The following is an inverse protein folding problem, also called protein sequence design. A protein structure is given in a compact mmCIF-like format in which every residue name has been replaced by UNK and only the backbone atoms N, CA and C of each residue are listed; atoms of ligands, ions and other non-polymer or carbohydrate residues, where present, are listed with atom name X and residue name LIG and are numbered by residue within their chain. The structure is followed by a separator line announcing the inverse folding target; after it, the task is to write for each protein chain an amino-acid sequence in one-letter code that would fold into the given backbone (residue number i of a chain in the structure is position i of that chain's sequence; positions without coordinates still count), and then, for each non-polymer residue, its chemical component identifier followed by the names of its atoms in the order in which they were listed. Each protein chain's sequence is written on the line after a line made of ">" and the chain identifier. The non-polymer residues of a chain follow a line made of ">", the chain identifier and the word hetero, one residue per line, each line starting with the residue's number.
data_IF_172407469946
#
_entry.id   IF_172407469946
#
_cell.length_a   1.000
_cell.length_b   1.000
_cell.length_c   1.000
_cell.angle_alpha   90.00
_cell.angle_beta   90.00
_cell.angle_gamma   90.00
#
_symmetry.space_group_name_H-M   'P 1'
#
loop_
_entity.id
_entity.type
_entity.pdbx_description
1 polymer ?
#
# COMPACT_ATOMS: atom_id res chain seq x y z
N UNK A 1 -0.57 -2.68 48.88
CA UNK A 1 -1.37 -3.42 48.19
C UNK A 1 -1.36 -2.87 46.85
N UNK A 2 -0.85 -3.18 45.49
CA UNK A 2 -0.54 -2.69 43.96
C UNK A 2 -2.07 -3.05 43.30
N UNK A 3 -3.06 -2.02 43.28
CA UNK A 3 -3.87 -2.61 42.43
C UNK A 3 -4.07 -2.69 41.06
N UNK A 4 -4.72 -4.30 40.50
CA UNK A 4 -5.20 -4.39 39.56
C UNK A 4 -5.19 -4.17 38.08
N UNK A 5 -3.51 -3.05 37.95
CA UNK A 5 -3.45 -2.44 37.27
C UNK A 5 -3.00 -3.65 35.43
N UNK A 6 -2.44 -4.63 35.71
CA UNK A 6 -2.18 -5.87 35.12
C UNK A 6 -3.56 -6.81 34.42
N UNK A 7 -4.30 -6.72 35.36
CA UNK A 7 -5.94 -7.28 34.96
C UNK A 7 -6.70 -6.07 33.85
N UNK A 8 -6.71 -4.74 34.41
CA UNK A 8 -7.19 -4.23 33.35
C UNK A 8 -6.51 -3.67 31.89
N UNK A 9 -5.04 -3.83 32.25
CA UNK A 9 -4.45 -3.59 30.64
C UNK A 9 -4.77 -4.73 29.98
N UNK A 10 -4.89 -5.87 30.89
CA UNK A 10 -5.16 -7.16 30.15
C UNK A 10 -6.81 -7.37 29.40
N UNK A 11 -7.83 -6.40 29.99
CA UNK A 11 -9.05 -6.33 29.28
C UNK A 11 -8.72 -5.27 28.21
N UNK A 12 -8.26 -4.39 28.21
CA UNK A 12 -8.42 -2.97 27.18
C UNK A 12 -7.70 -3.76 26.48
N UNK A 13 -6.27 -4.33 26.21
CA UNK A 13 -5.20 -4.97 25.11
C UNK A 13 -6.81 -6.37 24.37
N UNK A 14 -7.15 -7.14 25.24
CA UNK A 14 -8.34 -7.98 24.41
C UNK A 14 -9.86 -6.70 23.71
N UNK A 15 -9.90 -5.50 24.14
CA UNK A 15 -10.70 -5.00 23.75
C UNK A 15 -10.16 -4.55 22.09
N UNK A 16 -8.63 -3.60 22.02
CA UNK A 16 -7.95 -3.37 21.26
C UNK A 16 -7.89 -4.78 19.95
N UNK A 17 -7.53 -5.67 20.89
CA UNK A 17 -7.68 -7.35 19.87
C UNK A 17 -8.36 -7.33 18.85
N UNK A 18 -9.98 -7.71 19.48
CA UNK A 18 -11.17 -7.43 18.81
C UNK A 18 -11.64 -6.16 18.16
N UNK A 19 -10.92 -5.13 18.00
CA UNK A 19 -11.06 -4.31 16.92
C UNK A 19 -10.08 -4.55 16.31
N UNK A 20 -8.97 -5.07 15.99
CA UNK A 20 -7.87 -5.51 15.12
C UNK A 20 -8.46 -6.86 14.60
N UNK A 21 -9.39 -7.09 15.18
CA UNK A 21 -9.74 -8.71 14.43
C UNK A 21 -10.43 -8.75 13.01
N UNK A 22 -11.17 -7.40 13.25
CA UNK A 22 -12.33 -6.53 12.42
C UNK A 22 -11.48 -6.52 10.91
N UNK A 23 -10.18 -6.11 11.12
CA UNK A 23 -9.29 -5.59 9.84
C UNK A 23 -9.85 -6.31 8.82
N UNK A 24 -10.25 -7.60 8.51
CA UNK A 24 -10.55 -8.76 7.34
C UNK A 24 -11.87 -8.30 6.44
N UNK A 25 -12.53 -8.03 7.66
CA UNK A 25 -13.89 -7.64 7.32
C UNK A 25 -13.82 -6.46 6.52
N UNK A 26 -12.62 -5.55 6.92
CA UNK A 26 -13.13 -3.95 6.88
C UNK A 26 -12.08 -4.04 4.89
N UNK A 27 -11.35 -4.34 5.08
CA UNK A 27 -10.65 -5.30 3.56
C UNK A 27 -11.75 -6.01 2.75
N UNK A 28 -12.71 -6.35 3.07
CA UNK A 28 -13.53 -6.90 1.87
C UNK A 28 -14.70 -5.86 1.63
N UNK A 29 -14.66 -5.35 2.73
CA UNK A 29 -15.86 -4.09 2.21
C UNK A 29 -15.02 -3.27 1.63
N UNK A 30 -13.50 -2.76 1.24
CA UNK A 30 -13.23 -2.22 0.55
C UNK A 30 -12.76 -2.69 -0.61
N UNK A 31 -12.52 -3.81 -1.25
CA UNK A 31 -12.32 -4.22 -2.03
C UNK A 31 -13.93 -4.58 -3.11
N UNK A 32 -15.31 -4.92 -2.23
CA UNK A 32 -16.22 -4.83 -3.10
C UNK A 32 -16.52 -3.24 -3.41
N UNK A 33 -16.36 -2.47 -2.91
CA UNK A 33 -16.41 -0.57 -3.46
C UNK A 33 -15.54 -0.46 -3.89
N UNK A 34 -14.50 -0.96 -4.28
CA UNK A 34 -13.44 -1.28 -5.42
C UNK A 34 -14.38 -1.94 -6.83
N UNK A 35 -15.12 -2.79 -6.56
CA UNK A 35 -15.12 -3.74 -7.60
C UNK A 35 -16.58 -2.47 -8.14
N UNK A 36 -17.32 -2.34 -6.92
CA UNK A 36 -18.46 -1.17 -7.55
C UNK A 36 -18.11 0.31 -8.48
N UNK A 37 -16.89 0.65 -7.89
CA UNK A 37 -16.04 2.11 -8.33
C UNK A 37 -15.87 1.11 -9.99
N UNK A 38 -15.17 0.74 -10.09
CA UNK A 38 -14.75 -0.21 -11.63
C UNK A 38 -15.75 -0.27 -12.29
N UNK A 39 -16.48 -1.13 -11.92
CA UNK A 39 -17.62 -1.71 -12.95
C UNK A 39 -18.57 -0.46 -13.63
N UNK A 40 -18.72 0.82 -12.69
CA UNK A 40 -19.16 1.86 -13.09
C UNK A 40 -17.91 2.50 -14.41
N UNK A 41 -16.74 2.89 -14.17
CA UNK A 41 -15.77 3.39 -14.90
C UNK A 41 -15.94 2.46 -16.06
N UNK A 42 -15.87 1.16 -16.05
CA UNK A 42 -15.86 0.42 -17.23
C UNK A 42 -17.76 0.69 -18.27
N UNK A 43 -18.80 0.69 -17.42
CA UNK A 43 -20.12 1.29 -17.79
C UNK A 43 -20.19 2.66 -18.76
N UNK A 44 -18.83 3.79 -17.94
CA UNK A 44 -18.68 5.07 -18.44
C UNK A 44 -18.18 5.09 -19.67
N UNK A 45 -17.20 4.26 -20.14
CA UNK A 45 -16.53 4.42 -20.77
C UNK A 45 -17.29 3.54 -22.05
N UNK A 46 -17.94 2.24 -21.86
CA UNK A 46 -18.12 1.33 -23.15
C UNK A 46 -19.65 1.38 -23.71
N UNK A 47 -20.57 2.15 -22.62
CA UNK A 47 -22.06 2.14 -22.88
C UNK A 47 -22.50 3.60 -22.62
N UNK A 48 -22.04 4.12 -21.64
CA UNK A 48 -22.45 5.82 -21.33
C UNK A 48 -22.88 6.21 -23.13
N UNK A 49 -21.10 6.47 -23.70
CA UNK A 49 -21.18 7.77 -24.60
C UNK A 49 -22.00 7.06 -25.73
N UNK A 50 -22.52 5.72 -25.87
CA UNK A 50 -22.90 5.17 -27.54
C UNK A 50 -24.51 5.27 -26.88
N UNK A 51 -25.05 4.85 -25.65
CA UNK A 51 -26.14 5.44 -25.50
C UNK A 51 -26.39 6.90 -25.57
N UNK A 52 -25.55 8.09 -25.07
CA UNK A 52 -26.10 9.53 -25.11
C UNK A 52 -25.58 9.77 -26.60
N UNK A 53 -25.07 9.40 -27.65
CA UNK A 53 -24.68 9.43 -29.25
C UNK A 53 -25.94 9.66 -29.66
N UNK A 54 -26.86 8.33 -29.06
CA UNK A 54 -28.10 8.84 -29.96
C UNK A 54 -28.95 9.99 -29.68
N UNK A 55 -28.93 10.63 -28.89
CA UNK A 55 -29.24 11.95 -28.39
C UNK A 55 -28.74 13.12 -29.15
N UNK A 56 -27.68 13.14 -29.65
CA UNK A 56 -26.85 14.03 -30.77
C UNK A 56 -27.45 14.04 -32.12
N UNK A 57 -27.68 12.55 -32.74
CA UNK A 57 -28.38 12.56 -34.08
C UNK A 57 -30.02 12.60 -34.24
N UNK A 58 -30.32 13.26 -35.25
CA UNK A 58 -31.02 13.14 -36.20
C UNK A 58 -32.05 14.81 -36.36
N UNK A 59 -33.28 15.16 -36.73
CA UNK A 59 -33.43 16.28 -37.38
C UNK A 59 -33.27 17.63 -36.22
N UNK A 60 -33.92 17.17 -35.17
CA UNK A 60 -33.91 17.81 -33.96
C UNK A 60 -33.20 17.49 -32.28
N UNK A 61 -31.77 17.18 -32.46
CA UNK A 61 -31.23 16.98 -31.37
C UNK A 61 -31.20 17.43 -29.96
N UNK A 62 -31.45 16.40 -28.44
CA UNK A 62 -31.78 16.99 -27.26
C UNK A 62 -30.56 17.36 -27.29
N UNK A 63 -29.40 17.06 -27.44
CA UNK A 63 -27.91 17.63 -27.02
C UNK A 63 -27.03 17.94 -27.93
N UNK A 64 -26.10 18.38 -27.75
CA UNK A 64 -24.89 18.91 -28.74
C UNK A 64 -24.12 17.66 -28.81
N UNK A 65 -22.68 16.75 -29.56
CA UNK A 65 -21.92 16.75 -29.54
C UNK A 65 -20.96 17.21 -28.48
N UNK A 66 -20.73 18.64 -28.46
CA UNK A 66 -19.87 19.19 -27.43
C UNK A 66 -20.65 18.94 -25.68
N UNK A 67 -21.95 19.50 -25.38
CA UNK A 67 -22.59 19.06 -24.40
C UNK A 67 -22.16 17.67 -23.93
N UNK A 68 -22.46 16.52 -24.76
CA UNK A 68 -22.57 15.49 -24.64
C UNK A 68 -20.87 15.20 -24.08
N UNK A 69 -20.06 15.16 -24.79
CA UNK A 69 -18.57 15.25 -24.11
C UNK A 69 -18.38 15.99 -23.16
N UNK A 70 -18.70 17.11 -23.02
CA UNK A 70 -18.84 18.10 -21.44
C UNK A 70 -19.43 17.25 -20.45
N UNK A 71 -20.66 16.53 -20.95
CA UNK A 71 -21.25 15.73 -19.58
C UNK A 71 -20.35 14.41 -19.31
N UNK A 72 -19.84 14.15 -20.23
CA UNK A 72 -19.15 12.86 -19.91
C UNK A 72 -17.56 12.92 -19.28
N UNK A 73 -16.87 13.81 -19.75
CA UNK A 73 -15.69 14.35 -18.84
C UNK A 73 -15.99 14.71 -17.27
N UNK A 74 -17.14 15.12 -17.48
CA UNK A 74 -17.60 15.33 -15.82
C UNK A 74 -18.20 14.19 -14.71
N UNK A 75 -18.63 13.26 -15.80
CA UNK A 75 -18.84 12.03 -15.10
C UNK A 75 -17.79 11.01 -14.53
N UNK A 76 -16.86 11.13 -15.34
CA UNK A 76 -15.49 10.90 -15.56
C UNK A 76 -14.90 11.47 -14.25
N UNK A 77 -14.75 12.70 -14.06
CA UNK A 77 -13.98 13.49 -12.90
C UNK A 77 -14.98 13.14 -11.91
N UNK A 78 -16.34 13.34 -11.58
CA UNK A 78 -16.58 12.49 -10.17
C UNK A 78 -16.06 11.34 -10.04
N UNK A 79 -16.41 10.32 -10.66
CA UNK A 79 -15.72 9.22 -10.12
C UNK A 79 -13.90 8.87 -9.90
N UNK A 80 -13.66 10.14 -10.56
CA UNK A 80 -12.26 10.14 -9.95
C UNK A 80 -12.10 10.46 -8.26
N UNK A 81 -12.97 12.00 -8.09
CA UNK A 81 -12.92 12.23 -6.93
C UNK A 81 -13.35 11.33 -5.77
N UNK A 82 -14.60 10.70 -6.12
CA UNK A 82 -14.97 9.40 -5.35
C UNK A 82 -13.72 8.36 -5.02
N UNK A 83 -13.25 7.96 -5.93
CA UNK A 83 -11.92 6.97 -5.89
C UNK A 83 -10.99 7.18 -4.87
N UNK A 84 -10.26 8.67 -5.43
CA UNK A 84 -9.72 9.68 -4.43
C UNK A 84 -9.94 9.30 -2.60
N UNK A 85 -11.21 9.58 -2.64
CA UNK A 85 -12.59 9.61 -1.21
C UNK A 85 -12.29 8.46 -0.63
N UNK A 86 -12.47 7.39 -1.75
CA UNK A 86 -12.47 5.84 -1.13
C UNK A 86 -11.23 5.50 -0.80
N UNK A 87 -9.52 5.88 -1.47
CA UNK A 87 -8.50 5.64 -1.38
C UNK A 87 -8.25 6.69 0.23
N UNK A 88 -8.42 7.69 0.30
CA UNK A 88 -8.84 8.10 1.71
C UNK A 88 -8.72 7.50 3.20
N UNK A 89 -10.14 7.30 2.79
CA UNK A 89 -11.25 6.72 3.83
C UNK A 89 -10.54 5.18 4.07
N UNK A 90 -9.72 4.27 3.38
CA UNK A 90 -8.89 3.51 2.89
C UNK A 90 -7.67 3.83 4.11
N UNK A 91 -6.73 4.98 3.86
CA UNK A 91 -6.13 5.04 4.70
C UNK A 91 -5.84 5.66 5.99
N UNK A 92 -7.15 6.27 5.66
CA UNK A 92 -7.54 6.78 7.32
C UNK A 92 -8.10 5.27 8.49
N UNK A 93 -8.49 4.33 8.14
CA UNK A 93 -8.64 2.93 8.66
C UNK A 93 -7.09 2.35 8.77
N UNK A 94 -6.71 2.35 7.86
CA UNK A 94 -5.12 1.61 7.82
C UNK A 94 -4.82 2.26 8.89
N UNK A 95 -4.40 3.78 9.40
CA UNK A 95 -3.88 4.48 10.36
C UNK A 95 -4.12 3.90 11.35
N UNK A 96 -5.82 3.77 11.88
CA UNK A 96 -6.66 3.50 12.69
C UNK A 96 -5.67 1.86 13.55
N UNK A 97 -6.44 0.98 12.60
CA UNK A 97 -5.78 -0.37 13.01
C UNK A 97 -4.20 -0.15 13.35
N UNK A 98 -3.45 0.41 12.59
CA UNK A 98 -1.83 0.88 13.07
C UNK A 98 -2.08 1.01 14.02
N UNK A 99 -2.59 2.27 15.03
CA UNK A 99 -2.11 2.85 16.43
C UNK A 99 -3.09 1.79 17.22
N UNK A 100 -3.89 1.33 17.18
CA UNK A 100 -4.56 0.26 17.84
C UNK A 100 -3.90 -0.99 17.77
N UNK A 101 -2.69 -1.42 17.13
CA UNK A 101 -2.05 -2.91 17.59
C UNK A 101 -1.01 -2.21 18.08
N UNK A 102 -0.05 -0.85 17.63
CA UNK A 102 0.71 -0.37 18.58
C UNK A 102 0.86 -0.06 20.05
N UNK A 103 -0.34 0.43 20.03
CA UNK A 103 -0.82 0.49 21.59
C UNK A 103 -1.25 -0.76 22.16
N UNK A 104 -2.00 -1.21 21.74
CA UNK A 104 -1.86 -2.96 22.49
C UNK A 104 -0.50 -3.54 22.47
N UNK A 105 1.03 -3.61 21.51
CA UNK A 105 2.38 -4.11 21.75
C UNK A 105 2.80 -3.29 22.61
N UNK A 106 2.18 -1.78 23.03
CA UNK A 106 2.70 -1.29 23.84
C UNK A 106 2.55 -1.44 25.61
N UNK A 107 0.98 -1.83 25.60
CA UNK A 107 0.41 -2.33 26.96
C UNK A 107 1.11 -3.29 27.96
N UNK A 108 0.83 -4.39 26.67
CA UNK A 108 1.19 -5.74 27.01
C UNK A 108 2.86 -6.03 27.16
N UNK A 109 3.74 -4.49 26.76
CA UNK A 109 5.40 -4.93 26.64
C UNK A 109 6.06 -4.06 27.89
N UNK A 110 5.08 -2.54 28.06
CA UNK A 110 5.81 -1.58 28.71
C UNK A 110 4.94 -1.76 30.49
N UNK A 111 4.19 -2.56 30.44
CA UNK A 111 2.89 -2.53 31.49
C UNK A 111 2.46 -0.93 31.97
N UNK A 112 1.18 -0.95 30.49
CA UNK A 112 0.69 0.25 30.88
C UNK A 112 0.37 1.34 32.24
N UNK A 113 1.18 2.22 31.78
CA UNK A 113 1.30 3.41 32.88
C UNK A 113 -0.45 4.15 32.37
N UNK A 114 -0.90 4.76 33.22
CA UNK A 114 -2.50 5.48 33.45
C UNK A 114 -2.06 7.15 32.56
N UNK A 115 -2.37 6.58 31.53
CA UNK A 115 -2.37 7.75 30.23
C UNK A 115 -3.52 7.78 29.53
N UNK A 116 -4.14 9.43 28.78
CA UNK A 116 -4.73 9.63 28.02
C UNK A 116 -4.57 8.53 26.20
N UNK A 117 -5.28 7.18 26.95
CA UNK A 117 -5.65 6.56 25.64
C UNK A 117 -5.57 6.89 23.98
N UNK A 118 -6.75 8.01 24.41
CA UNK A 118 -6.92 8.94 23.11
C UNK A 118 -6.04 9.59 22.68
N UNK A 119 -5.44 10.16 23.50
CA UNK A 119 -4.34 11.07 22.85
C UNK A 119 -2.86 10.29 22.15
N UNK A 120 -3.09 9.22 22.79
CA UNK A 120 -1.68 8.33 22.52
C UNK A 120 -2.17 7.55 21.02
N UNK A 121 -3.57 6.98 21.12
CA UNK A 121 -4.07 6.66 19.09
C UNK A 121 -3.86 7.93 18.47
N UNK A 122 -4.56 9.07 18.66
CA UNK A 122 -4.28 10.09 17.82
C UNK A 122 -2.61 10.28 17.66
N UNK A 123 -1.70 10.78 18.38
CA UNK A 123 0.07 10.97 18.08
C UNK A 123 0.23 9.51 16.89
N UNK A 124 -0.15 8.24 17.30
CA UNK A 124 0.50 6.88 16.35
C UNK A 124 -0.44 7.07 14.69
N UNK A 125 -1.67 7.40 14.90
CA UNK A 125 -2.09 7.56 14.00
C UNK A 125 -1.73 8.82 12.98
N UNK A 126 -1.11 10.22 13.56
CA UNK A 126 -0.43 10.45 12.47
C UNK A 126 0.85 10.90 12.56
N UNK A 127 1.66 10.26 13.35
CA UNK A 127 2.56 9.49 13.08
C UNK A 127 2.92 8.60 12.07
N UNK A 128 1.80 7.99 11.54
CA UNK A 128 1.55 7.01 10.62
C UNK A 128 0.78 7.35 9.37
N UNK A 129 0.13 8.42 9.51
CA UNK A 129 0.31 9.49 8.13
C UNK A 129 0.96 10.31 7.72
N UNK A 130 1.79 10.76 8.41
CA UNK A 130 2.81 12.08 8.28
C UNK A 130 3.75 10.93 7.53
N UNK A 131 4.18 9.58 7.64
CA UNK A 131 5.88 8.99 7.19
C UNK A 131 5.32 8.41 5.43
N UNK A 132 5.52 9.35 4.43
CA UNK A 132 5.39 9.30 3.26
C UNK A 132 5.85 7.33 2.79
N UNK A 133 7.08 6.69 3.55
CA UNK A 133 6.46 5.45 3.35
C UNK A 133 5.50 4.44 3.95
N UNK A 134 4.13 5.43 4.24
CA UNK A 134 3.12 4.32 4.06
C UNK A 134 1.89 4.57 3.56
N UNK A 135 2.07 5.24 2.87
CA UNK A 135 1.07 5.64 1.43
C UNK A 135 1.62 6.35 0.25
N UNK A 136 0.98 5.90 -0.75
CA UNK A 136 1.58 5.91 -1.86
C UNK A 136 0.82 7.62 -2.40
N UNK A 137 1.27 8.20 -3.74
CA UNK A 137 0.52 9.29 -4.22
C UNK A 137 -0.11 8.82 -4.95
N UNK A 138 -1.53 9.40 -4.92
CA UNK A 138 -2.59 8.49 -5.74
C UNK A 138 -2.51 8.10 -6.90
N UNK A 139 -1.45 8.95 -7.66
CA UNK A 139 -1.21 8.81 -9.15
C UNK A 139 -0.77 7.65 -9.17
N UNK A 140 -0.06 6.85 -8.04
CA UNK A 140 0.40 5.26 -8.34
C UNK A 140 -0.32 4.70 -7.50
N UNK A 141 -1.26 4.68 -6.75
CA UNK A 141 -2.07 4.12 -6.10
C UNK A 141 -2.90 3.01 -7.06
N UNK A 142 -2.74 1.63 -7.16
CA UNK A 142 -3.10 0.72 -7.96
C UNK A 142 -4.65 0.44 -8.38
N UNK A 143 -5.43 0.67 -7.43
CA UNK A 143 -6.60 1.25 -7.35
C UNK A 143 -7.18 1.92 -8.07
N UNK A 144 -6.05 3.62 -8.04
CA UNK A 144 -6.68 4.45 -8.52
C UNK A 144 -6.55 4.43 -10.57
N UNK A 145 -4.59 3.79 -10.54
CA UNK A 145 -4.49 3.27 -11.98
C UNK A 145 -5.29 2.58 -12.82
N UNK A 146 -6.21 1.31 -11.86
CA UNK A 146 -7.24 0.82 -12.32
C UNK A 146 -8.42 1.03 -12.90
N UNK A 147 -8.98 1.94 -11.81
CA UNK A 147 -10.00 2.57 -12.11
C UNK A 147 -9.67 3.61 -13.42
N UNK A 148 -8.47 4.47 -13.59
CA UNK A 148 -8.26 5.38 -14.88
C UNK A 148 -7.93 4.33 -16.27
N UNK A 149 -7.27 3.44 -16.25
CA UNK A 149 -7.61 2.15 -17.09
C UNK A 149 -9.22 1.86 -17.77
N UNK A 150 -9.49 2.04 -16.46
CA UNK A 150 -11.24 0.95 -17.31
C UNK A 150 -12.17 2.52 -17.44
N UNK A 151 -11.73 3.80 -17.14
CA UNK A 151 -12.39 5.05 -17.73
C UNK A 151 -11.40 5.13 -19.58
N UNK A 152 -10.71 4.35 -19.83
CA UNK A 152 -10.38 4.37 -20.98
C UNK A 152 -9.02 5.74 -21.07
N UNK A 153 -8.73 6.09 -19.68
CA UNK A 153 -7.70 6.77 -19.39
C UNK A 153 -6.36 6.41 -19.78
N UNK A 154 -5.65 5.94 -20.85
CA UNK A 154 -4.70 5.07 -20.96
C UNK A 154 -3.55 6.57 -20.05
N UNK A 155 -2.93 5.80 -18.51
CA UNK A 155 -2.00 6.86 -18.53
C UNK A 155 -1.11 6.03 -19.15
N UNK A 156 -0.02 6.66 -19.62
CA UNK A 156 1.12 6.64 -20.90
C UNK A 156 1.97 5.66 -19.99
N UNK A 157 1.81 5.67 -19.09
CA UNK A 157 2.95 4.41 -17.74
C UNK A 157 2.80 2.55 -18.18
N UNK A 158 1.48 2.22 -18.93
CA UNK A 158 2.16 0.85 -19.45
C UNK A 158 2.81 0.95 -19.80
N UNK A 159 3.68 1.71 -20.90
CA UNK A 159 4.49 1.45 -21.76
C UNK A 159 6.10 1.99 -20.62
N UNK A 160 6.33 1.67 -19.52
CA UNK A 160 7.50 1.14 -19.13
C UNK A 160 8.76 2.13 -18.96
N UNK A 161 8.50 3.21 -18.97
CA UNK A 161 9.93 4.36 -18.95
C UNK A 161 9.19 5.79 -19.27
N UNK A 162 10.08 6.41 -18.01
CA UNK A 162 9.93 8.05 -17.42
C UNK A 162 8.88 8.18 -16.45
N UNK A 163 8.82 7.60 -15.08
CA UNK A 163 8.43 8.09 -14.40
C UNK A 163 9.02 7.85 -12.74
N UNK A 164 10.91 8.32 -12.43
CA UNK A 164 11.22 7.60 -11.69
C UNK A 164 12.29 9.06 -11.04
N UNK A 165 11.73 9.97 -11.58
CA UNK A 165 12.89 11.22 -10.87
C UNK A 165 12.36 11.75 -9.86
N UNK A 166 11.08 11.85 -9.43
CA UNK A 166 10.58 13.24 -8.49
C UNK A 166 10.10 12.54 -7.21
N UNK A 167 10.26 11.47 -6.37
CA UNK A 167 10.62 11.35 -5.06
C UNK A 167 12.01 10.84 -4.80
N UNK A 168 12.73 12.62 -4.51
CA UNK A 168 13.42 13.27 -3.69
C UNK A 168 13.33 12.11 -2.17
N UNK A 169 14.58 11.09 -2.14
CA UNK A 169 15.05 10.65 -1.02
C UNK A 169 15.16 11.86 0.20
N UNK A 170 14.03 12.22 0.94
CA UNK A 170 14.58 12.88 2.27
C UNK A 170 15.23 12.23 3.02
N UNK A 171 16.40 11.87 3.53
CA UNK A 171 17.06 11.29 3.97
C UNK A 171 16.74 10.89 5.39
N UNK A 172 16.26 10.08 6.17
CA UNK A 172 15.42 9.62 7.11
C UNK A 172 14.71 8.61 7.43
N UNK A 173 14.36 8.20 6.70
CA UNK A 173 13.57 6.59 6.71
C UNK A 173 14.32 5.85 7.40
N UNK A 174 13.91 5.60 8.49
CA UNK A 174 14.19 4.92 9.40
C UNK A 174 14.58 3.23 8.76
N UNK A 175 15.85 2.76 9.47
CA UNK A 175 16.30 1.67 8.02
C UNK A 175 15.60 0.49 7.79
N UNK A 176 14.41 0.15 7.79
CA UNK A 176 13.05 -1.10 7.07
C UNK A 176 14.40 -1.58 6.12
N UNK A 177 15.06 -2.63 6.67
CA UNK A 177 15.53 -3.51 5.78
C UNK A 177 14.76 -3.79 4.46
N UNK A 178 15.38 -2.94 3.41
CA UNK A 178 14.79 -3.59 2.17
C UNK A 178 14.93 -5.11 1.76
N UNK A 179 15.66 -5.79 2.67
CA UNK A 179 16.28 -6.90 2.47
C UNK A 179 15.04 -8.01 3.72
N UNK A 180 15.14 -9.16 2.82
CA UNK A 180 14.28 -10.27 3.22
C UNK A 180 14.88 -10.72 4.55
N UNK A 181 13.85 -11.05 6.07
CA UNK A 181 14.30 -11.18 6.75
C UNK A 181 14.39 -13.21 6.93
N UNK A 182 14.35 -13.81 5.39
CA UNK A 182 13.93 -15.29 5.60
C UNK A 182 15.44 -15.34 4.76
N UNK A 183 15.78 -14.58 2.75
CA UNK A 183 16.56 -14.87 2.57
C UNK A 183 18.02 -13.61 2.45
N UNK A 184 17.88 -12.80 3.37
CA UNK A 184 18.73 -11.95 3.74
C UNK A 184 19.15 -10.83 2.33
N UNK A 185 18.57 -11.28 1.28
CA UNK A 185 18.40 -10.35 -0.29
C UNK A 185 17.66 -9.53 -0.38
N UNK A 186 17.62 -8.63 -1.30
CA UNK A 186 16.78 -7.77 -1.89
C UNK A 186 15.37 -8.52 -1.63
N UNK A 187 14.44 -7.22 -1.38
CA UNK A 187 12.85 -8.61 -1.07
C UNK A 187 12.46 -8.13 -2.75
N UNK A 188 11.89 -10.19 -2.69
CA UNK A 188 11.53 -10.38 -4.20
C UNK A 188 10.16 -10.13 -4.05
N UNK A 189 9.02 -9.69 -4.67
CA UNK A 189 7.13 -9.53 -4.49
C UNK A 189 6.96 -8.93 -2.95
N UNK A 190 7.05 -8.58 -2.27
CA UNK A 190 7.18 -8.20 -0.56
C UNK A 190 5.31 -8.58 -0.88
N UNK A 191 5.77 -9.54 0.08
CA UNK A 191 4.45 -9.56 1.62
C UNK A 191 4.80 -9.27 2.73
N UNK A 192 3.56 -8.22 3.01
CA UNK A 192 3.53 -7.72 4.72
C UNK A 192 2.47 -8.94 5.12
N UNK A 193 2.77 -9.22 5.88
CA UNK A 193 2.02 -9.85 6.93
C UNK A 193 1.05 -8.93 8.10
N UNK A 194 -0.34 -8.46 7.97
CA UNK A 194 -1.45 -8.31 8.79
C UNK A 194 -1.49 -7.85 9.98
N UNK A 195 -0.88 -9.20 10.70
CA UNK A 195 -0.86 -9.38 12.52
C UNK A 195 0.38 -8.35 12.67
N UNK A 196 1.52 -8.68 12.38
CA UNK A 196 2.75 -8.34 12.95
C UNK A 196 3.23 -7.32 12.03
N UNK A 197 3.00 -6.91 10.87
CA UNK A 197 3.18 -5.72 10.26
C UNK A 197 4.78 -5.62 9.36
N UNK A 198 5.63 -7.09 9.25
CA UNK A 198 6.83 -7.31 8.48
C UNK A 198 6.77 -8.18 7.35
N UNK A 199 7.66 -7.53 6.61
CA UNK A 199 7.28 -7.70 5.06
C UNK A 199 8.57 -9.30 4.67
N UNK A 200 7.85 -9.97 4.08
CA UNK A 200 8.68 -10.95 3.26
C UNK A 200 9.13 -11.34 1.58
N UNK A 201 9.68 -11.65 1.12
CA UNK A 201 9.56 -12.35 -0.69
C UNK A 201 8.95 -13.71 -0.43
N UNK A 202 7.92 -13.22 -1.64
CA UNK A 202 6.52 -14.22 -1.58
C UNK A 202 7.18 -15.95 -1.98
N UNK A 203 8.37 -16.22 -2.56
CA UNK A 203 8.70 -17.23 -2.40
C UNK A 203 9.03 -17.99 -1.43
N UNK A 204 9.54 -16.71 -0.56
CA UNK A 204 10.79 -17.28 0.91
C UNK A 204 9.70 -17.75 1.55
N UNK A 205 8.33 -16.88 2.11
CA UNK A 205 7.19 -16.96 3.05
C UNK A 205 6.60 -18.13 2.61
N UNK A 206 5.99 -18.06 1.34
CA UNK A 206 5.69 -19.62 0.68
C UNK A 206 5.92 -21.10 1.46
N UNK A 207 7.42 -21.01 1.12
CA UNK A 207 8.32 -21.95 1.14
C UNK A 207 8.43 -22.20 2.67
N UNK A 208 8.31 -21.24 3.75
CA UNK A 208 8.71 -20.72 5.07
C UNK A 208 7.55 -21.51 5.49
N UNK A 209 6.32 -21.36 5.25
CA UNK A 209 5.06 -21.94 5.77
C UNK A 209 4.74 -22.85 5.41
N UNK A 210 5.08 -23.75 3.93
CA UNK A 210 4.68 -24.90 3.44
C UNK A 210 6.05 -25.69 4.21
N UNK A 211 6.69 -25.94 5.15
CA UNK A 211 7.80 -26.07 5.92
C UNK A 211 7.36 -26.32 7.20
N UNK A 212 6.38 -25.80 7.27
CA UNK A 212 5.57 -26.07 9.03
C UNK A 212 6.16 -25.43 9.72
N UNK A 213 6.68 -24.30 9.34
CA UNK A 213 7.46 -23.01 10.32
C UNK A 213 6.10 -21.66 10.02
N UNK A 214 5.79 -21.90 11.74
CA UNK A 214 4.55 -20.71 11.62
C UNK A 214 4.78 -19.85 12.65
N UNK A 215 6.03 -19.64 12.92
CA UNK A 215 6.53 -18.39 13.83
C UNK A 215 7.30 -16.87 12.92
N UNK A 216 6.80 -16.05 13.18
CA UNK A 216 7.58 -14.62 12.38
C UNK A 216 8.94 -14.78 12.54
N UNK A 217 9.92 -15.02 11.65
CA UNK A 217 11.17 -15.29 11.71
C UNK A 217 12.18 -14.26 11.81
N UNK A 218 11.18 -12.99 11.89
CA UNK A 218 11.88 -11.67 12.65
C UNK A 218 11.66 -11.87 14.22
N UNK A 219 13.19 -11.96 14.58
CA UNK A 219 13.74 -12.13 16.21
C UNK A 219 12.59 -10.98 17.11
N UNK A 220 12.09 -11.55 18.49
CA UNK A 220 11.46 -10.77 18.75
C UNK A 220 9.97 -11.05 18.95
N UNK A 221 9.81 -11.13 17.34
CA UNK A 221 8.00 -11.12 16.79
C UNK A 221 7.34 -12.18 17.85
N UNK A 222 6.10 -11.21 18.33
CA UNK A 222 5.18 -12.81 19.01
C UNK A 222 4.40 -13.31 18.08
N UNK A 223 4.18 -13.06 16.80
CA UNK A 223 3.83 -13.58 16.14
C UNK A 223 3.94 -14.82 15.82
N UNK A 224 3.82 -16.16 16.23
CA UNK A 224 3.47 -17.90 16.64
C UNK A 224 2.37 -18.88 15.28
N UNK A 225 1.33 -17.67 15.02
CA UNK A 225 0.77 -18.59 13.72
C UNK A 225 1.02 -17.69 12.44
N UNK A 226 1.73 -17.57 11.57
CA UNK A 226 1.81 -17.30 10.53
C UNK A 226 1.01 -18.05 9.28
N UNK A 227 0.12 -17.37 8.84
CA UNK A 227 -0.75 -17.94 7.44
C UNK A 227 -0.69 -17.26 6.50
N UNK A 228 -0.84 -18.29 5.56
CA UNK A 228 -1.19 -17.21 3.66
C UNK A 228 -2.39 -16.15 4.27
N UNK A 229 -3.21 -16.67 4.86
CA UNK A 229 -4.65 -15.78 4.58
C UNK A 229 -4.42 -14.48 5.62
N UNK A 230 -3.02 -14.24 6.08
CA UNK A 230 -2.56 -13.03 7.06
C UNK A 230 -1.90 -12.65 6.26
N UNK A 231 -1.45 -12.83 4.92
CA UNK A 231 -0.31 -12.23 3.72
C UNK A 231 -0.90 -11.52 2.79
N UNK A 232 -0.69 -10.08 2.50
CA UNK A 232 -1.42 -8.87 1.29
C UNK A 232 0.06 -8.87 0.86
N UNK A 233 0.09 -8.53 -0.50
CA UNK A 233 1.27 -8.01 -0.91
C UNK A 233 1.46 -6.24 -0.71
N UNK A 234 2.45 -6.06 -0.66
CA UNK A 234 2.73 -4.82 -0.20
C UNK A 234 3.56 -3.79 -1.45
N UNK A 235 2.56 -3.78 -2.56
CA UNK A 235 3.32 -3.14 -3.32
C UNK A 235 4.19 -1.58 -3.10
N UNK A 236 4.13 -0.92 -2.03
CA UNK A 236 4.55 0.54 -1.47
C UNK A 236 6.13 -0.21 -1.35
N UNK A 237 6.05 -1.45 -0.74
CA UNK A 237 7.68 -2.04 -0.23
C UNK A 237 8.30 -2.50 -1.77
N UNK A 238 7.60 -2.96 -2.53
CA UNK A 238 7.73 -3.19 -4.36
C UNK A 238 8.29 -2.28 -4.79
N UNK A 239 7.45 -1.01 -5.15
CA UNK A 239 8.25 -0.09 -5.81
C UNK A 239 9.33 0.60 -5.07
N UNK A 240 9.53 0.66 -3.26
CA UNK A 240 11.18 0.74 -2.58
C UNK A 240 12.11 -0.08 -3.46
N UNK A 241 12.09 -1.11 -3.29
CA UNK A 241 12.66 -2.69 -4.03
C UNK A 241 12.90 -2.22 -5.10
N UNK A 242 12.20 -2.14 -6.33
CA UNK A 242 12.46 -1.59 -7.64
C UNK A 242 13.54 -0.41 -8.01
N UNK A 243 13.05 0.60 -6.79
CA UNK A 243 14.08 1.24 -7.08
C UNK A 243 15.26 1.47 -6.33
N UNK A 244 15.62 0.58 -5.31
CA UNK A 244 16.95 0.26 -4.40
C UNK A 244 17.64 -0.58 -6.00
N UNK A 245 16.81 -1.43 -6.29
CA UNK A 245 17.57 -2.73 -7.24
C UNK A 245 17.96 -1.79 -8.64
N UNK A 246 17.43 -0.45 -9.30
CA UNK A 246 18.19 0.32 -10.36
C UNK A 246 19.03 0.83 -10.22
N UNK A 247 19.35 1.58 -8.75
CA UNK A 247 20.51 2.00 -8.17
C UNK A 247 21.47 1.46 -7.96
N UNK A 248 21.54 0.02 -7.36
CA UNK A 248 22.69 -0.53 -7.37
C UNK A 248 22.97 -1.24 -8.72
N UNK A 249 22.12 -1.13 -9.69
CA UNK A 249 22.10 -1.73 -11.15
C UNK A 249 23.07 -0.63 -11.67
N UNK A 250 22.66 0.40 -11.55
CA UNK A 250 23.59 2.05 -11.85
C UNK A 250 24.92 1.87 -11.51
N UNK A 251 25.13 1.83 -9.77
CA UNK A 251 26.27 1.60 -9.14
C UNK A 251 27.09 0.58 -9.91
N UNK A 252 26.70 -0.58 -10.09
CA UNK A 252 27.11 -1.58 -10.76
C UNK A 252 27.80 -1.47 -12.24
N UNK A 253 27.00 -0.25 -12.84
CA UNK A 253 27.57 -0.58 -14.50
C UNK A 253 28.50 0.68 -14.29
N UNK A 254 28.26 1.64 -13.22
CA UNK A 254 29.60 2.70 -13.10
C UNK A 254 30.81 2.47 -12.35
N UNK A 255 31.10 1.14 -11.46
CA UNK A 255 32.07 0.02 -11.25
C UNK A 255 32.81 -0.51 -11.88
N UNK A 256 32.31 -1.52 -12.53
CA UNK A 256 32.05 -1.85 -14.16
C UNK A 256 33.24 -1.15 -15.12
N UNK A 257 32.63 -0.05 -15.53
CA UNK A 257 33.30 0.90 -16.38
C UNK A 257 34.29 1.61 -15.87
N UNK A 258 34.76 1.65 -14.73
CA UNK A 258 35.90 2.36 -14.13
C UNK A 258 36.82 1.69 -14.27
N UNK A 259 36.55 0.10 -13.91
CA UNK A 259 37.23 -1.26 -13.77
C UNK A 259 38.03 -1.51 -15.01
N UNK A 260 37.69 -1.17 -16.13
CA UNK A 260 37.87 -1.49 -17.41
C UNK A 260 39.05 -0.29 -18.28
N UNK A 261 39.15 0.82 -17.37
CA UNK A 261 40.22 2.10 -17.63
C UNK A 261 41.73 1.72 -17.17
N UNK A 262 41.43 0.87 -16.41
CA UNK A 262 42.73 0.61 -15.80
C UNK A 262 43.56 -0.44 -16.01
N UNK A 263 43.30 -1.05 -17.20
CA UNK A 263 44.12 -2.50 -17.11
C UNK A 263 44.38 -1.99 -18.75
N UNK A 264 44.49 -1.23 -19.42
CA UNK A 264 44.96 -0.49 -20.92
C UNK A 264 46.19 0.24 -20.77
N UNK A 265 47.40 0.41 -19.23
CA UNK A 265 48.02 1.19 -19.23
C UNK A 265 49.35 0.20 -18.65
N UNK A 266 49.26 -1.00 -19.08
CA UNK A 266 50.85 -1.61 -18.64
C UNK A 266 51.06 -2.45 -19.91
N UNK A 267 51.42 -1.77 -20.39
CA UNK A 267 52.30 -2.10 -21.95
C UNK A 267 53.63 -1.29 -22.28
N UNK A 268 54.28 -1.01 -21.81
CA UNK A 268 55.55 -0.03 -22.16
C UNK A 268 56.79 -0.43 -21.37
#
# INVERSE_FOLDING_TARGET
>A
MSPNHSNLNNGIAGLLHNMSSKEAQYREACKTNHGYVKATATRMNDGLQETMRLLTEGENPVLTEEEMKAYLAKQKQILKDVTKENIQDSRTVDSFLHSVCKLRDDLLSNGGEDCDYASKLREYMEAHKSNPSNFLAFEHEPFYREVLTELGEELAAASGQNDDDDIQMVGGASKQTLKCPLTTVLLEEPMKNSFCGHVYSRAAVMEYINSNKRRCPVAGCRNSQLSVSQLAEDQQTALLVRRERKRLERESQKMQSQTELVDTDEED
#
